data_IF_595650218235
#
_entry.id   IF_595650218235
#
_cell.length_a   1.000
_cell.length_b   1.000
_cell.length_c   1.000
_cell.angle_alpha   90.00
_cell.angle_beta   90.00
_cell.angle_gamma   90.00
#
_symmetry.space_group_name_H-M   'P 1'
#
loop_
_entity.id
_entity.type
_entity.pdbx_description
1 polymer ?
#
# COMPACT_ATOMS: atom_id res chain seq x y z
N UNK A 1 24.60 0.65 -4.88
CA UNK A 1 24.04 0.37 -3.82
C UNK A 1 22.68 1.49 -4.01
N UNK A 2 21.86 0.66 -3.99
CA UNK A 2 20.54 1.87 -4.25
C UNK A 2 19.97 2.18 -2.36
N UNK A 3 19.73 2.79 -2.17
CA UNK A 3 19.78 2.94 -0.45
C UNK A 3 18.04 2.51 -0.19
N UNK A 4 18.07 2.02 0.83
CA UNK A 4 17.03 2.14 1.89
C UNK A 4 16.09 2.98 2.19
N UNK A 5 15.59 3.82 1.67
CA UNK A 5 14.65 5.18 1.81
C UNK A 5 13.47 4.67 1.75
N UNK A 6 12.93 4.21 1.61
CA UNK A 6 11.04 3.62 0.90
C UNK A 6 10.65 3.66 2.82
N UNK A 7 9.48 3.91 3.16
CA UNK A 7 9.02 3.76 4.10
C UNK A 7 7.20 3.20 3.53
N UNK A 8 6.84 1.94 4.20
CA UNK A 8 6.05 1.10 3.86
C UNK A 8 5.01 1.23 5.03
N UNK A 9 3.61 1.04 4.14
CA UNK A 9 2.42 1.30 5.41
C UNK A 9 1.08 0.84 4.63
N UNK A 10 0.93 -0.10 5.35
CA UNK A 10 -0.57 -1.05 5.61
C UNK A 10 -1.39 -1.65 6.55
N UNK A 11 -2.43 -1.87 6.25
CA UNK A 11 -2.99 -2.58 6.99
C UNK A 11 -2.91 -4.51 6.61
N UNK A 12 -3.14 -4.47 8.20
CA UNK A 12 -2.83 -6.03 7.86
C UNK A 12 -3.98 -6.85 9.11
N UNK A 13 -4.59 -7.92 9.29
CA UNK A 13 -4.95 -9.09 10.00
C UNK A 13 -3.91 -10.04 10.07
N UNK A 14 -2.60 -9.67 9.64
CA UNK A 14 -2.24 -11.21 9.34
C UNK A 14 -1.39 -11.62 10.73
N UNK A 15 -0.42 -12.35 10.92
CA UNK A 15 0.44 -12.93 12.06
C UNK A 15 1.41 -11.83 12.61
N UNK A 16 1.20 -11.32 13.34
CA UNK A 16 2.03 -10.65 14.35
C UNK A 16 3.02 -11.54 14.94
N UNK A 17 4.48 -11.87 14.42
CA UNK A 17 5.32 -12.70 15.31
C UNK A 17 6.02 -11.80 16.36
N UNK A 18 6.12 -12.55 17.32
CA UNK A 18 7.42 -12.11 18.17
C UNK A 18 8.35 -12.49 18.08
N UNK A 19 9.73 -11.21 17.85
CA UNK A 19 10.78 -12.06 17.24
C UNK A 19 12.02 -12.46 17.35
N UNK A 20 11.36 -12.86 19.08
CA UNK A 20 12.42 -13.71 19.86
C UNK A 20 11.66 -15.03 19.96
N UNK A 21 10.19 -14.92 20.14
CA UNK A 21 9.90 -16.47 20.78
C UNK A 21 8.36 -16.81 19.66
N UNK A 22 8.70 -16.11 18.14
CA UNK A 22 8.05 -16.82 17.51
C UNK A 22 6.82 -17.26 17.53
N UNK A 23 6.09 -16.65 18.46
CA UNK A 23 4.70 -17.17 18.77
C UNK A 23 3.89 -15.56 18.14
N UNK A 24 2.32 -16.48 17.47
CA UNK A 24 1.62 -15.22 16.83
C UNK A 24 1.11 -14.39 18.25
N UNK A 25 1.38 -12.87 18.22
CA UNK A 25 1.02 -11.41 19.65
C UNK A 25 -0.49 -11.28 19.01
N UNK A 26 -1.06 -11.50 17.72
CA UNK A 26 -1.96 -10.96 17.70
C UNK A 26 -2.99 -12.44 17.51
N UNK A 27 -3.55 -13.17 18.62
CA UNK A 27 -4.24 -14.13 18.85
C UNK A 27 -5.58 -14.35 18.00
N UNK A 28 -6.38 -12.67 17.72
CA UNK A 28 -7.57 -11.99 18.07
C UNK A 28 -7.69 -12.42 16.04
N UNK A 29 -6.79 -11.77 15.39
CA UNK A 29 -6.80 -11.55 14.30
C UNK A 29 -7.04 -9.92 13.85
N UNK A 30 -7.13 -8.80 14.92
CA UNK A 30 -7.28 -7.54 14.67
C UNK A 30 -6.44 -6.91 13.72
N UNK A 31 -6.85 -6.28 12.59
CA UNK A 31 -6.77 -5.22 11.75
C UNK A 31 -5.34 -4.18 12.65
N UNK A 32 -4.28 -4.26 11.78
CA UNK A 32 -3.49 -3.14 12.48
C UNK A 32 -2.64 -2.39 11.66
N UNK A 33 -2.62 -1.53 11.72
CA UNK A 33 -1.68 -0.07 11.13
C UNK A 33 -0.32 -1.16 11.09
N UNK A 34 0.22 -0.79 10.23
CA UNK A 34 1.81 -1.06 10.02
C UNK A 34 2.64 -0.30 9.07
N UNK A 35 3.91 0.28 9.95
CA UNK A 35 4.64 1.01 9.14
C UNK A 35 5.69 -0.30 9.15
N UNK A 36 6.81 0.01 7.84
CA UNK A 36 7.86 -0.24 7.91
C UNK A 36 8.76 0.76 7.49
N UNK A 37 10.16 1.24 7.53
CA UNK A 37 11.23 1.70 7.68
C UNK A 37 11.89 1.58 6.53
N UNK A 38 12.94 2.08 5.63
CA UNK A 38 14.47 0.99 5.42
C UNK A 38 14.04 0.08 4.63
N UNK A 39 12.63 0.10 3.84
CA UNK A 39 12.56 -1.50 2.69
C UNK A 39 13.15 -0.81 1.32
N UNK A 40 12.74 -2.11 0.88
CA UNK A 40 13.80 -1.64 -0.97
C UNK A 40 12.59 -3.43 -1.27
N UNK A 41 11.67 -2.37 -1.99
CA UNK A 41 10.56 -3.20 -2.55
C UNK A 41 11.00 -3.78 -3.07
N UNK A 42 12.28 -3.74 -4.55
CA UNK A 42 12.78 -4.71 -5.23
C UNK A 42 13.47 -5.99 -4.61
N UNK A 43 13.65 -6.19 -3.35
CA UNK A 43 14.24 -6.93 -2.48
C UNK A 43 13.14 -8.31 -2.25
N UNK A 44 11.51 -8.08 -2.46
CA UNK A 44 10.68 -8.22 -1.90
C UNK A 44 10.28 -9.33 -3.11
N UNK A 45 10.65 -10.67 -2.20
CA UNK A 45 10.25 -12.20 -3.21
C UNK A 45 8.42 -11.91 -3.24
N UNK A 46 7.99 -11.34 -2.92
CA UNK A 46 6.53 -11.89 -2.88
C UNK A 46 5.74 -10.09 -3.30
N UNK A 47 6.46 -9.40 -3.51
CA UNK A 47 5.61 -8.25 -4.22
C UNK A 47 5.65 -8.29 -6.17
N UNK A 48 4.60 -8.72 -6.23
CA UNK A 48 4.04 -8.54 -7.81
C UNK A 48 4.74 -7.23 -8.59
N UNK A 49 4.18 -6.37 -8.31
CA UNK A 49 4.41 -4.99 -9.13
C UNK A 49 4.17 -3.78 -8.46
N UNK A 50 4.29 -2.93 -8.80
CA UNK A 50 4.59 -1.61 -7.76
C UNK A 50 3.47 -0.52 -9.26
N UNK A 51 2.17 0.44 -8.49
CA UNK A 51 1.84 1.61 -9.08
C UNK A 51 2.05 2.74 -8.71
N UNK A 52 2.73 3.79 -9.49
CA UNK A 52 2.79 5.01 -8.93
C UNK A 52 1.64 5.72 -9.28
N UNK A 53 0.77 6.19 -8.59
CA UNK A 53 -0.52 7.08 -8.81
C UNK A 53 0.04 9.04 -7.87
N UNK A 54 1.20 8.79 -7.69
CA UNK A 54 1.04 10.40 -7.35
C UNK A 54 2.65 10.74 -7.09
N UNK A 55 2.79 11.67 -6.49
CA UNK A 55 4.55 12.27 -6.39
C UNK A 55 3.85 13.14 -4.87
N UNK A 56 4.70 12.57 -3.73
CA UNK A 56 4.68 13.47 -2.97
C UNK A 56 5.74 15.17 -2.66
N UNK A 57 4.91 16.04 -2.38
CA UNK A 57 5.71 17.09 -3.03
C UNK A 57 6.66 17.61 -1.58
N UNK A 58 7.51 18.23 -2.13
CA UNK A 58 8.70 18.35 -0.72
C UNK A 58 8.44 18.80 0.44
N UNK A 59 7.62 19.72 0.48
CA UNK A 59 7.02 20.40 1.38
C UNK A 59 6.57 19.72 2.60
N UNK A 60 6.19 18.02 2.06
CA UNK A 60 5.35 17.19 3.00
C UNK A 60 6.05 16.11 3.41
N UNK A 61 6.21 16.01 4.60
CA UNK A 61 6.58 15.61 5.90
C UNK A 61 6.22 14.19 5.78
N UNK A 62 7.13 13.21 5.99
CA UNK A 62 6.78 11.83 6.78
C UNK A 62 5.96 12.23 7.64
N UNK A 63 6.21 12.56 8.54
CA UNK A 63 5.10 12.97 10.29
C UNK A 63 3.44 13.19 9.35
N UNK A 64 3.63 14.14 8.66
CA UNK A 64 1.79 14.66 7.98
C UNK A 64 1.36 13.18 7.06
N UNK A 65 2.42 12.48 6.36
CA UNK A 65 1.76 11.23 5.31
C UNK A 65 1.70 10.18 6.56
N UNK A 66 2.46 10.22 7.59
CA UNK A 66 1.58 9.13 8.91
C UNK A 66 1.09 9.74 9.57
N UNK A 67 0.86 10.87 10.02
CA UNK A 67 -0.57 11.57 10.20
C UNK A 67 -1.93 11.23 9.48
N UNK A 68 -1.71 11.10 8.35
CA UNK A 68 -2.69 10.76 7.21
C UNK A 68 -3.70 9.71 7.29
N UNK A 69 -2.49 8.93 6.96
CA UNK A 69 -2.51 7.27 7.19
C UNK A 69 -3.33 6.61 8.32
N UNK A 70 -2.54 7.10 9.78
CA UNK A 70 -2.77 6.78 10.73
C UNK A 70 -4.55 7.05 11.14
N UNK A 71 -5.06 8.01 10.10
CA UNK A 71 -6.62 8.73 10.99
C UNK A 71 -7.53 7.97 10.12
N UNK A 72 -6.90 6.99 8.82
CA UNK A 72 -8.03 6.02 8.10
C UNK A 72 -8.51 5.21 9.20
N UNK A 73 -9.84 4.82 9.76
CA UNK A 73 -10.24 3.86 10.08
C UNK A 73 -9.54 2.65 9.40
N UNK A 74 -9.25 1.81 10.50
CA UNK A 74 -9.12 -0.34 10.09
C UNK A 74 -10.09 -1.00 9.70
N UNK A 75 -9.58 -1.68 8.74
CA UNK A 75 -10.98 -2.42 8.92
C UNK A 75 -11.23 -3.14 9.72
N UNK A 76 -13.07 -3.21 9.76
CA UNK A 76 -13.70 -3.92 10.75
C UNK A 76 -14.21 -5.53 10.57
N UNK A 77 -13.81 -6.41 11.49
CA UNK A 77 -14.47 -7.33 11.31
C UNK A 77 -15.95 -7.39 11.19
N UNK A 78 -16.29 -8.75 10.12
CA UNK A 78 -18.08 -8.68 10.08
C UNK A 78 -18.32 -7.36 9.79
N UNK A 79 -18.50 -6.25 9.02
CA UNK A 79 -18.86 -5.01 8.35
C UNK A 79 -19.46 -5.58 7.21
N UNK A 80 -20.54 -5.26 6.95
CA UNK A 80 -21.24 -5.17 6.25
C UNK A 80 -21.55 -3.95 5.23
N UNK A 81 -20.44 -3.68 4.11
CA UNK A 81 -20.10 -5.08 3.14
C UNK A 81 -18.51 -5.26 3.77
N UNK A 82 -17.88 -5.96 3.58
CA UNK A 82 -16.71 -6.72 4.28
C UNK A 82 -15.92 -5.70 4.39
N UNK A 83 -15.14 -5.53 5.17
CA UNK A 83 -13.96 -4.58 5.34
C UNK A 83 -12.43 -4.99 4.83
N UNK A 84 -11.63 -4.56 4.23
CA UNK A 84 -10.17 -5.27 4.18
C UNK A 84 -9.13 -4.76 3.57
N UNK A 85 -7.57 -5.07 3.74
CA UNK A 85 -6.91 -4.26 3.26
C UNK A 85 -6.70 -3.73 1.76
N UNK A 86 -8.07 -3.77 0.88
CA UNK A 86 -7.93 -3.39 -0.28
C UNK A 86 -9.19 -2.44 -0.16
N UNK A 87 -10.39 -2.23 0.79
CA UNK A 87 -10.98 -1.10 1.18
C UNK A 87 -9.97 0.01 1.95
N UNK A 88 -8.87 -0.28 2.75
CA UNK A 88 -8.65 0.55 3.17
C UNK A 88 -6.97 1.37 2.10
N UNK A 89 -6.60 0.41 1.60
CA UNK A 89 -5.89 0.72 0.17
C UNK A 89 -7.09 2.16 -0.99
N UNK A 90 -8.46 2.12 -0.98
CA UNK A 90 -9.36 2.69 -1.41
C UNK A 90 -9.26 4.10 -0.75
N UNK A 91 -9.72 3.70 0.58
CA UNK A 91 -9.95 4.55 1.67
C UNK A 91 -8.10 5.68 1.67
N UNK A 92 -6.93 5.33 1.55
CA UNK A 92 -5.96 5.73 1.79
C UNK A 92 -5.61 6.60 0.31
N UNK A 93 -6.28 6.30 -0.77
CA UNK A 93 -5.99 7.18 -2.47
C UNK A 93 -6.99 8.09 -2.29
N UNK A 94 -8.24 8.05 -1.68
CA UNK A 94 -9.17 8.97 -1.64
C UNK A 94 -8.85 9.93 -0.59
N UNK A 95 -8.15 9.77 0.56
CA UNK A 95 -7.57 10.68 1.47
C UNK A 95 -6.37 11.30 0.98
N UNK A 96 -5.83 10.42 0.07
CA UNK A 96 -4.06 11.76 -0.85
C UNK A 96 -5.20 12.26 -1.70
N UNK A 97 -6.42 11.99 -2.30
CA UNK A 97 -6.94 12.72 -3.18
C UNK A 97 -7.47 14.36 -2.92
N UNK A 98 -8.17 14.13 -1.92
CA UNK A 98 -8.65 15.00 -0.87
C UNK A 98 -7.75 16.55 -0.17
N UNK A 99 -6.54 15.49 -0.09
CA UNK A 99 -5.27 16.55 0.35
C UNK A 99 -4.01 17.06 -0.93
N UNK A 100 -4.57 16.88 -1.99
CA UNK A 100 -4.25 17.37 -3.16
C UNK A 100 -2.53 16.54 -3.15
N UNK A 101 -2.27 15.64 -2.65
CA UNK A 101 -1.31 14.95 -2.64
C UNK A 101 -0.90 13.64 -4.02
N UNK A 102 -2.35 13.26 -4.20
CA UNK A 102 -2.37 12.54 -5.52
C UNK A 102 -3.40 13.17 -6.44
N UNK A 103 -3.41 13.45 -7.76
CA UNK A 103 -4.34 13.66 -8.80
C UNK A 103 -5.52 12.81 -8.18
N UNK A 104 -6.50 13.75 -8.84
CA UNK A 104 -8.00 12.69 -9.01
C UNK A 104 -8.17 11.94 -10.00
N UNK A 105 -8.75 10.98 -9.78
CA UNK A 105 -8.67 10.16 -11.25
C UNK A 105 -10.08 9.04 -10.25
N UNK A 106 -10.23 8.14 -11.37
CA UNK A 106 -11.47 7.40 -11.34
C UNK A 106 -11.30 6.02 -10.48
N UNK A 107 -11.34 5.81 -9.11
CA UNK A 107 -10.64 5.12 -8.62
C UNK A 107 -10.94 3.30 -8.59
N UNK A 108 -12.46 3.22 -9.20
CA UNK A 108 -13.04 1.77 -9.55
C UNK A 108 -12.12 1.56 -11.02
N UNK A 109 -11.90 2.22 -11.47
CA UNK A 109 -11.23 1.88 -12.72
C UNK A 109 -9.59 1.65 -12.54
N UNK A 110 -9.35 2.48 -11.34
CA UNK A 110 -7.51 2.21 -11.51
C UNK A 110 -7.80 0.86 -10.34
N UNK A 111 -8.18 0.59 -9.72
CA UNK A 111 -8.49 -0.31 -8.69
C UNK A 111 -8.49 -2.17 -9.98
N UNK A 112 -9.56 -1.49 -11.00
CA UNK A 112 -9.60 -3.05 -11.29
C UNK A 112 -8.32 -3.13 -12.65
N UNK A 113 -7.44 -2.14 -12.89
CA UNK A 113 -6.64 -1.87 -14.11
C UNK A 113 -5.22 -2.42 -12.90
N UNK A 114 -5.17 -1.90 -11.85
CA UNK A 114 -4.50 -3.03 -10.96
C UNK A 114 -4.29 -3.62 -10.74
N UNK A 115 -5.37 -4.31 -10.75
CA UNK A 115 -5.93 -5.95 -10.55
C UNK A 115 -5.47 -7.19 -11.83
N UNK A 116 -5.70 -6.55 -12.98
CA UNK A 116 -5.09 -6.90 -14.33
C UNK A 116 -3.62 -6.95 -14.18
N UNK A 117 -3.20 -5.44 -13.86
CA UNK A 117 -1.63 -5.44 -13.85
C UNK A 117 -0.57 -6.61 -13.29
N UNK A 118 -1.10 -6.77 -11.80
CA UNK A 118 -1.19 -8.08 -11.17
C UNK A 118 -1.17 -9.08 -11.68
N UNK A 119 -2.39 -9.41 -12.58
CA UNK A 119 -2.52 -10.78 -13.01
C UNK A 119 -1.39 -10.85 -13.83
N UNK A 120 -1.32 -10.03 -15.09
CA UNK A 120 -0.18 -10.27 -15.72
C UNK A 120 1.04 -10.21 -15.79
N UNK A 121 1.40 -9.67 -14.45
CA UNK A 121 3.11 -9.40 -13.54
C UNK A 121 2.66 -11.25 -13.22
N UNK A 122 1.87 -11.96 -13.01
CA UNK A 122 2.06 -13.31 -12.42
C UNK A 122 1.99 -14.44 -13.34
N UNK A 123 1.46 -14.05 -14.77
CA UNK A 123 1.51 -14.96 -15.77
C UNK A 123 2.81 -14.52 -16.23
N UNK A 124 3.53 -13.17 -16.32
CA UNK A 124 4.68 -12.84 -17.86
C UNK A 124 5.40 -11.83 -16.69
N UNK A 125 6.34 -12.27 -15.72
CA UNK A 125 7.21 -11.50 -14.76
C UNK A 125 8.07 -10.90 -15.91
N UNK A 126 8.78 -11.73 -16.52
CA UNK A 126 9.90 -11.45 -17.89
C UNK A 126 9.49 -10.13 -18.63
N UNK A 127 8.65 -10.03 -18.97
CA UNK A 127 8.08 -9.63 -20.28
C UNK A 127 7.37 -7.89 -19.84
N UNK A 128 6.85 -8.50 -18.80
CA UNK A 128 6.14 -7.06 -17.80
C UNK A 128 6.62 -6.14 -17.03
N UNK A 129 6.55 -4.64 -17.23
CA UNK A 129 7.60 -4.11 -16.29
C UNK A 129 7.06 -4.03 -14.56
N UNK A 130 7.99 -4.00 -13.78
CA UNK A 130 8.26 -4.18 -12.76
C UNK A 130 7.36 -3.19 -11.72
N UNK A 131 7.55 -1.95 -12.13
CA UNK A 131 6.82 -0.76 -11.79
C UNK A 131 6.30 0.17 -13.00
N UNK A 132 4.41 0.57 -12.74
CA UNK A 132 4.20 1.49 -14.15
C UNK A 132 3.45 2.39 -13.05
N UNK A 133 3.57 4.21 -13.94
CA UNK A 133 2.81 4.85 -13.69
C UNK A 133 1.44 5.05 -14.34
N UNK A 134 0.51 5.08 -12.98
CA UNK A 134 -0.80 5.45 -13.57
C UNK A 134 -1.19 7.23 -13.93
N UNK A 135 -0.62 8.22 -13.38
CA UNK A 135 -0.60 9.06 -13.85
C UNK A 135 0.10 9.91 -14.66
N UNK A 136 0.62 9.01 -15.64
CA UNK A 136 1.55 9.66 -16.57
C UNK A 136 2.52 10.63 -15.98
N UNK A 137 3.00 11.36 -15.19
CA UNK A 137 3.96 11.84 -14.47
C UNK A 137 5.15 10.88 -14.77
N UNK A 138 6.47 11.76 -14.82
CA UNK A 138 7.94 11.19 -14.91
C UNK A 138 8.16 10.42 -13.94
N UNK A 139 8.24 8.80 -13.93
CA UNK A 139 8.80 8.50 -12.79
C UNK A 139 10.05 8.78 -12.37
#
# INVERSE_FOLDING_TARGET
MKSSDCYAFDATDGILLDPVRRVNLDTEGNWVFREKANINPEKSGHLLGRIMIGKVPNEVTYAEIHGLLGAIPLPQKSALPEQNCVTWTRAVICKFQVNDLVEEFDLDRFMDESLAFADQRLQSSESTPASINYTGRRI
#
